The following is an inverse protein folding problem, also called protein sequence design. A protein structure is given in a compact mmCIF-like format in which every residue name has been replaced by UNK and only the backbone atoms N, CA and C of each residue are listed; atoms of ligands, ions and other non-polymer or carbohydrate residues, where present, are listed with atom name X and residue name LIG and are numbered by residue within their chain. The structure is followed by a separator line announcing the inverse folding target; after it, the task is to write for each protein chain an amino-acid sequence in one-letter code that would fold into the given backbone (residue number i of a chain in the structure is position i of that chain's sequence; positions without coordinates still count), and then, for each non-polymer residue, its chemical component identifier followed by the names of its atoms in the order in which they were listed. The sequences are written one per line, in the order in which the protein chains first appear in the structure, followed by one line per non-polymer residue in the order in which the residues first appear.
data_IF_399838532017
#
_entry.id   IF_399838532017
#
_cell.length_a   1.000
_cell.length_b   1.000
_cell.length_c   1.000
_cell.angle_alpha   90.00
_cell.angle_beta   90.00
_cell.angle_gamma   90.00
#
_symmetry.space_group_name_H-M   'P 1'
#
loop_
_entity.id
_entity.type
_entity.pdbx_description
1 polymer ?
#
# COMPACT_ATOMS: atom_id res chain seq x y z
N UNK A 1 -9.07 22.52 -14.01
CA UNK A 1 -9.26 21.00 -13.81
C UNK A 1 -10.31 19.99 -13.62
N UNK A 2 -10.53 19.14 -14.24
CA UNK A 2 -12.01 18.58 -14.76
C UNK A 2 -11.71 17.77 -13.10
N UNK A 3 -12.90 17.38 -12.71
CA UNK A 3 -13.03 16.42 -11.80
C UNK A 3 -12.38 15.20 -11.71
N UNK A 4 -12.68 14.39 -12.30
CA UNK A 4 -11.45 13.31 -13.17
C UNK A 4 -10.16 13.75 -12.64
N UNK A 5 -10.00 14.59 -13.28
CA UNK A 5 -8.43 15.32 -12.56
C UNK A 5 -8.02 14.86 -11.10
N UNK A 6 -9.03 15.57 -10.48
CA UNK A 6 -8.77 15.93 -8.94
C UNK A 6 -8.87 14.35 -8.75
N UNK A 7 -9.79 13.93 -8.86
CA UNK A 7 -9.55 12.40 -8.62
C UNK A 7 -8.57 11.79 -8.53
N UNK A 8 -8.43 11.44 -9.34
CA UNK A 8 -6.57 10.58 -10.11
C UNK A 8 -5.90 11.67 -9.24
N UNK A 9 -5.59 12.97 -9.30
CA UNK A 9 -4.19 13.73 -8.84
C UNK A 9 -4.60 13.17 -6.86
N UNK A 10 -5.48 13.20 -6.71
CA UNK A 10 -6.11 13.00 -5.02
C UNK A 10 -5.38 11.42 -4.43
N UNK A 11 -6.00 10.45 -5.75
CA UNK A 11 -5.58 9.29 -5.33
C UNK A 11 -4.44 9.34 -5.79
N UNK A 12 -3.53 9.21 -6.54
CA UNK A 12 -1.88 9.42 -6.58
C UNK A 12 -1.13 10.02 -5.27
N UNK A 13 -1.50 11.09 -5.13
CA UNK A 13 -0.87 11.63 -3.37
C UNK A 13 -1.08 11.01 -2.42
N UNK A 14 -2.25 10.33 -2.06
CA UNK A 14 -2.83 9.44 -0.83
C UNK A 14 -1.53 7.97 -1.10
N UNK A 15 -1.80 7.88 -2.51
CA UNK A 15 -1.06 6.58 -2.76
C UNK A 15 0.48 6.19 -2.62
N UNK A 16 0.73 7.56 -3.01
CA UNK A 16 2.41 7.90 -2.64
C UNK A 16 2.42 7.70 -0.94
N UNK A 17 1.84 8.73 -0.62
CA UNK A 17 1.81 8.69 1.23
C UNK A 17 1.66 7.20 1.75
N UNK A 18 0.99 6.39 1.19
CA UNK A 18 0.62 4.94 1.48
C UNK A 18 2.11 4.26 1.08
N UNK A 19 2.66 4.03 -0.23
CA UNK A 19 3.98 4.00 -0.35
C UNK A 19 5.14 3.81 0.60
N UNK A 20 5.06 5.09 0.97
CA UNK A 20 6.52 5.97 1.75
C UNK A 20 6.52 5.34 2.93
N UNK A 21 5.09 4.55 3.44
CA UNK A 21 4.46 4.35 5.07
C UNK A 21 4.95 3.16 5.12
N UNK A 22 4.52 2.19 3.79
CA UNK A 22 5.02 0.75 3.66
C UNK A 22 6.77 0.73 3.44
N UNK A 23 6.86 1.34 2.50
CA UNK A 23 8.92 1.16 2.79
C UNK A 23 9.33 1.83 4.16
N UNK A 24 8.92 2.99 4.77
CA UNK A 24 9.61 3.04 5.98
C UNK A 24 9.24 1.90 7.07
N UNK A 25 7.93 1.54 7.11
CA UNK A 25 7.50 0.34 7.62
C UNK A 25 8.64 -1.30 7.51
N UNK A 26 8.47 -1.28 6.01
CA UNK A 26 9.73 -2.39 5.76
C UNK A 26 10.78 -2.31 6.34
N UNK A 27 11.38 -1.07 5.75
CA UNK A 27 12.76 -0.93 6.00
C UNK A 27 12.80 -0.83 7.99
N UNK A 28 12.06 -0.28 8.80
CA UNK A 28 11.97 -0.11 9.96
C UNK A 28 12.12 -2.41 10.63
N UNK A 29 11.35 -2.66 9.93
CA UNK A 29 10.88 -4.23 10.45
C UNK A 29 12.72 -4.78 10.02
N UNK A 30 13.10 -4.44 8.47
CA UNK A 30 14.50 -5.02 8.28
C UNK A 30 15.61 -5.06 9.63
N UNK A 31 15.52 -3.48 9.99
CA UNK A 31 16.75 -3.32 11.10
C UNK A 31 16.41 -3.48 12.55
N UNK A 32 14.95 -4.03 12.72
CA UNK A 32 14.54 -4.86 13.56
C UNK A 32 15.05 -6.21 13.83
N UNK A 33 15.36 -7.20 12.98
CA UNK A 33 15.12 -8.88 12.32
C UNK A 33 13.62 -9.12 12.27
N UNK A 34 12.96 -8.36 12.33
CA UNK A 34 11.60 -9.31 12.14
C UNK A 34 10.45 -9.25 10.73
N UNK A 35 11.67 -8.81 10.13
CA UNK A 35 11.08 -8.80 8.18
C UNK A 35 11.02 -10.20 8.22
N UNK A 36 10.12 -10.20 7.43
CA UNK A 36 9.88 -12.54 6.96
C UNK A 36 10.70 -12.17 6.06
N UNK A 37 12.26 -12.84 5.88
CA UNK A 37 13.19 -13.42 5.13
C UNK A 37 12.80 -14.86 4.47
N UNK A 38 11.74 -14.83 3.28
CA UNK A 38 11.73 -16.10 3.38
C UNK A 38 12.20 -16.60 2.29
N UNK A 39 13.60 -16.25 2.34
CA UNK A 39 14.97 -17.14 1.43
C UNK A 39 14.93 -16.21 -0.31
N UNK A 40 14.05 -15.20 -0.46
CA UNK A 40 13.60 -14.48 -1.97
C UNK A 40 14.78 -13.42 -2.26
N UNK A 41 16.65 -13.60 -1.39
CA UNK A 41 17.17 -12.61 -1.99
C UNK A 41 17.27 -11.51 -0.53
N UNK A 42 17.88 -10.49 -0.84
CA UNK A 42 18.71 -9.78 0.30
C UNK A 42 17.48 -8.68 0.55
N UNK A 43 16.89 -8.16 1.64
CA UNK A 43 15.94 -7.61 1.92
C UNK A 43 15.93 -5.50 0.99
N UNK A 44 17.41 -5.72 0.84
CA UNK A 44 17.42 -4.12 0.95
C UNK A 44 16.96 -3.92 -1.24
N UNK A 45 17.37 -5.16 -1.75
CA UNK A 45 16.90 -5.20 -2.74
C UNK A 45 15.41 -4.81 -2.65
N UNK A 46 14.44 -5.57 -2.01
CA UNK A 46 13.15 -5.46 -2.09
C UNK A 46 12.96 -4.01 -1.59
N UNK A 47 13.39 -3.42 -0.80
CA UNK A 47 13.02 -1.70 -0.58
C UNK A 47 13.35 -1.01 -1.98
N UNK A 48 14.54 -1.26 -2.30
CA UNK A 48 14.63 -0.59 -3.63
C UNK A 48 13.51 -0.87 -4.45
N UNK A 49 12.91 -2.12 -4.91
CA UNK A 49 12.44 -2.72 -5.93
C UNK A 49 10.74 -1.90 -5.31
N UNK A 50 10.35 -2.13 -3.73
CA UNK A 50 8.92 -1.31 -3.97
C UNK A 50 9.22 -0.02 -4.08
N UNK A 51 10.04 0.32 -3.41
CA UNK A 51 10.18 2.40 -3.76
C UNK A 51 10.20 2.63 -5.43
N UNK A 52 10.71 2.17 -5.97
CA UNK A 52 10.42 1.86 -7.16
C UNK A 52 9.04 1.67 -8.27
N UNK A 53 9.18 0.90 -7.42
CA UNK A 53 7.32 0.55 -8.01
C UNK A 53 6.05 1.63 -7.83
N UNK A 54 6.36 1.87 -6.10
CA UNK A 54 5.36 2.62 -5.36
C UNK A 54 5.73 4.22 -6.66
N UNK A 55 6.65 4.30 -6.95
CA UNK A 55 6.72 6.06 -7.90
C UNK A 55 5.88 5.58 -8.92
N UNK A 56 6.31 4.54 -9.70
CA UNK A 56 6.39 4.17 -11.00
C UNK A 56 4.14 4.23 -10.77
N UNK A 57 3.83 3.65 -10.02
CA UNK A 57 2.36 3.54 -9.42
C UNK A 57 1.80 5.11 -9.85
N UNK A 58 2.20 5.71 -8.68
CA UNK A 58 1.98 7.50 -8.24
C UNK A 58 2.12 8.35 -9.27
N UNK A 59 2.92 7.74 -10.47
CA UNK A 59 3.52 8.70 -11.88
C UNK A 59 2.01 8.10 -12.52
N UNK A 60 1.95 6.52 -12.93
CA UNK A 60 1.18 6.65 -13.91
C UNK A 60 -0.59 6.89 -13.27
N UNK A 61 -1.06 6.98 -11.94
CA UNK A 61 -2.12 8.09 -11.41
C UNK A 61 -2.21 9.33 -11.97
N UNK A 62 -1.13 9.75 -11.77
CA UNK A 62 -0.72 11.20 -11.99
C UNK A 62 -1.19 11.99 -13.41
N UNK A 63 -0.44 10.92 -14.07
CA UNK A 63 -0.13 11.34 -15.52
C UNK A 63 -0.96 10.49 -16.79
N UNK A 64 -1.45 8.83 -16.31
CA UNK A 64 -2.20 8.36 -17.28
C UNK A 64 -3.79 8.46 -17.13
N UNK A 65 -4.10 8.69 -16.08
CA UNK A 65 -5.51 9.11 -15.39
C UNK A 65 -6.04 7.86 -16.27
N UNK A 66 -6.02 6.33 -15.97
CA UNK A 66 -6.24 5.37 -16.87
C UNK A 66 -7.45 4.88 -15.53
N UNK A 67 -8.60 4.67 -15.58
CA UNK A 67 -9.94 4.14 -14.96
C UNK A 67 -9.44 2.71 -14.52
N UNK A 68 -9.14 2.10 -16.12
CA UNK A 68 -8.46 0.51 -15.39
C UNK A 68 -7.66 0.69 -15.16
N UNK A 69 -6.35 0.93 -14.87
CA UNK A 69 -5.02 0.96 -13.90
C UNK A 69 -5.20 1.24 -12.32
N UNK A 70 -6.13 2.32 -12.47
CA UNK A 70 -6.82 2.28 -10.74
C UNK A 70 -7.41 1.30 -10.11
N UNK A 71 -8.36 1.07 -11.19
CA UNK A 71 -9.29 -0.72 -10.52
C UNK A 71 -8.46 -1.74 -10.61
N UNK A 72 -7.63 -1.59 -11.36
CA UNK A 72 -6.32 -2.79 -11.02
C UNK A 72 -5.12 -2.93 -9.79
N UNK A 73 -5.06 -1.40 -9.35
CA UNK A 73 -4.56 -1.21 -8.64
C UNK A 73 -4.72 -1.43 -6.95
N UNK A 74 -6.49 -0.82 -7.42
CA UNK A 74 -6.87 -1.17 -6.21
C UNK A 74 -7.27 -2.39 -6.28
N UNK A 75 -7.69 -3.48 -6.23
CA UNK A 75 -8.08 -4.22 -6.36
C UNK A 75 -6.82 -5.47 -6.02
N UNK A 76 -5.07 -5.00 -6.17
CA UNK A 76 -4.34 -5.94 -5.81
C UNK A 76 -4.24 -4.89 -4.19
N UNK A 77 -4.23 -3.91 -4.09
CA UNK A 77 -4.22 -3.49 -2.70
C UNK A 77 -5.56 -4.24 -1.74
N UNK A 78 -6.51 -4.13 -2.15
CA UNK A 78 -7.70 -4.85 -1.74
C UNK A 78 -7.13 -5.77 -0.78
N UNK A 79 -6.63 -7.38 -1.68
CA UNK A 79 -6.07 -8.49 -1.26
C UNK A 79 -4.87 -8.07 -0.55
N UNK A 80 -4.85 -7.44 0.15
CA UNK A 80 -4.07 -7.13 1.29
C UNK A 80 -4.66 -7.53 2.85
N UNK A 81 -6.21 -7.07 2.60
CA UNK A 81 -6.76 -7.02 3.57
C UNK A 81 -6.94 -8.31 4.65
N UNK A 82 -7.05 -9.39 3.97
CA UNK A 82 -7.23 -10.95 4.70
C UNK A 82 -5.86 -10.61 5.59
N UNK A 83 -4.84 -10.70 5.06
CA UNK A 83 -3.75 -10.72 5.50
C UNK A 83 -3.87 -10.11 7.25
N UNK A 84 -3.61 -8.62 6.82
CA UNK A 84 -3.76 -7.72 7.97
C UNK A 84 -5.11 -7.83 9.21
N UNK A 85 -6.63 -8.65 8.42
CA UNK A 85 -7.41 -8.71 9.34
C UNK A 85 -6.95 -10.38 10.03
N UNK A 86 -6.14 -10.79 10.09
CA UNK A 86 -5.81 -12.20 10.19
C UNK A 86 -4.60 -11.00 11.39
N UNK A 87 -3.76 -10.80 10.79
CA UNK A 87 -2.67 -10.22 11.79
C UNK A 87 -2.86 -9.76 12.99
N UNK A 88 -4.00 -8.60 12.76
CA UNK A 88 -4.95 -7.89 13.72
C UNK A 88 -5.89 -8.20 14.81
N UNK A 89 -6.23 -9.36 13.87
CA UNK A 89 -7.66 -10.26 15.16
C UNK A 89 -7.02 -11.56 15.35
N UNK A 90 -6.31 -12.23 14.24
CA UNK A 90 -6.42 -13.57 14.50
C UNK A 90 -4.72 -14.88 15.37
N UNK A 91 -4.03 -13.41 15.30
CA UNK A 91 -2.88 -13.67 15.64
C UNK A 91 -2.98 -13.90 16.88
N UNK A 92 -2.05 -14.77 18.11
CA UNK A 92 -2.18 -14.87 19.05
C UNK A 92 -1.07 -13.66 19.91
N UNK A 93 -0.97 -13.82 21.25
CA UNK A 93 0.33 -12.52 22.02
C UNK A 93 1.32 -12.91 21.69
N UNK A 94 1.85 -13.86 20.51
CA UNK A 94 3.28 -14.42 20.48
C UNK A 94 4.16 -13.75 19.09
N UNK A 95 2.64 -13.12 18.42
CA UNK A 95 3.14 -12.63 17.47
C UNK A 95 4.40 -11.47 17.84
N UNK A 96 5.59 -11.17 16.90
CA UNK A 96 6.81 -10.26 17.19
C UNK A 96 6.33 -9.26 16.52
N UNK A 97 4.78 -8.46 15.99
CA UNK A 97 4.62 -7.66 15.72
C UNK A 97 3.29 -7.23 16.44
N UNK A 98 3.53 -6.30 17.14
CA UNK A 98 2.02 -5.71 17.88
C UNK A 98 0.92 -5.83 17.13
N UNK A 99 -0.54 -5.81 17.44
CA UNK A 99 -1.86 -6.25 16.79
C UNK A 99 -2.02 -4.52 16.02
N UNK A 100 -1.38 -3.45 16.82
CA UNK A 100 -1.88 -1.81 16.82
C UNK A 100 -1.07 -1.83 15.81
N UNK A 101 -0.24 -1.90 15.03
CA UNK A 101 0.28 -2.24 13.99
C UNK A 101 -0.55 -2.67 12.60
N UNK A 102 -1.26 -3.84 12.82
CA UNK A 102 -2.05 -4.15 11.21
C UNK A 102 -3.21 -3.55 11.47
N UNK A 103 -3.97 -3.03 12.98
CA UNK A 103 -5.12 -1.86 12.86
C UNK A 103 -4.49 -0.81 11.91
N UNK A 104 -3.68 -0.40 12.32
CA UNK A 104 -3.24 0.72 11.76
C UNK A 104 -3.03 0.97 9.85
N UNK A 105 -2.09 -0.33 9.48
CA UNK A 105 -2.33 -0.91 8.37
C UNK A 105 -3.65 -0.66 7.37
N UNK A 106 -4.52 -1.51 8.27
CA UNK A 106 -5.82 -1.27 8.21
C UNK A 106 -6.87 -0.30 7.11
N UNK A 107 -6.13 0.62 8.48
CA UNK A 107 -7.12 2.18 8.50
C UNK A 107 -6.25 2.80 6.91
N UNK A 108 -4.26 2.43 7.09
CA UNK A 108 -4.23 3.34 5.59
C UNK A 108 -4.48 2.77 4.20
N UNK A 109 -4.65 1.32 4.35
CA UNK A 109 -5.20 0.69 3.25
C UNK A 109 -6.67 0.62 2.73
N UNK A 110 -7.96 1.27 3.54
CA UNK A 110 -9.01 1.16 3.62
C UNK A 110 -9.16 2.82 3.28
N UNK A 111 -8.10 4.34 3.44
CA UNK A 111 -8.57 5.27 3.19
C UNK A 111 -7.55 4.89 1.79
N UNK A 112 -6.38 4.48 1.29
CA UNK A 112 -6.26 3.96 -0.14
C UNK A 112 -6.81 3.45 -0.92
N UNK A 113 -7.94 2.83 -0.67
CA UNK A 113 -9.00 2.13 -1.43
C UNK A 113 -9.95 3.17 -1.73
N UNK A 114 -10.21 3.97 -0.93
CA UNK A 114 -11.21 4.84 -0.86
C UNK A 114 -10.80 5.66 -2.19
N UNK A 115 -9.78 6.41 -1.72
CA UNK A 115 -9.37 6.85 -2.99
C UNK A 115 -8.84 6.83 -4.32
N UNK A 116 -8.50 5.60 -4.40
CA UNK A 116 -8.17 4.70 -5.67
C UNK A 116 -9.85 4.61 -6.35
N UNK A 117 -10.90 4.05 -5.45
CA UNK A 117 -12.29 3.98 -5.88
C UNK A 117 -12.91 5.38 -6.39
N UNK A 118 -12.74 6.41 -6.03
CA UNK A 118 -13.04 7.66 -6.65
C UNK A 118 -12.31 8.00 -8.32
N UNK A 119 -11.20 7.10 -8.17
CA UNK A 119 -10.59 7.15 -9.43
C UNK A 119 -11.24 6.65 -10.55
N UNK A 120 -11.41 5.29 -10.12
CA UNK A 120 -11.88 3.96 -11.02
C UNK A 120 -13.04 3.73 -11.41
N UNK A 121 -13.73 3.75 -10.50
CA UNK A 121 -15.49 3.81 -10.55
C UNK A 121 -16.00 5.11 -10.80
N UNK A 122 -15.86 5.96 -9.64
CA UNK A 122 -17.06 7.30 -9.82
C UNK A 122 -16.20 8.29 -10.54
N UNK A 123 -16.53 7.94 -11.93
CA UNK A 123 -15.80 8.71 -13.16
C UNK A 123 -17.12 9.91 -13.69
#
# INVERSE_FOLDING_TARGET
MTDRDRKFRQAAFVYLHVAILYEAAAYAMAQNGVLPTGGMGPPELWLVLGAVVGLAVFWALLHWKNAWFARAIWALHALRLPALISGAFLRGTDGQIHHSFYLTAIVVVVINLAFLARAGWDL
#
